data_IF_566339743791
#
_entry.id   IF_566339743791
#
_cell.length_a   1.000
_cell.length_b   1.000
_cell.length_c   1.000
_cell.angle_alpha   90.00
_cell.angle_beta   90.00
_cell.angle_gamma   90.00
#
_symmetry.space_group_name_H-M   'P 1'
#
loop_
_entity.id
_entity.type
_entity.pdbx_description
1 polymer ?
#
# COMPACT_ATOMS: atom_id res chain seq x y z
N UNK A 1 -12.10 -7.99 6.43
CA UNK A 1 -10.77 -8.00 5.62
C UNK A 1 -10.65 -6.60 5.33
N UNK A 2 -11.42 -6.01 5.04
CA UNK A 2 -11.26 -4.07 4.61
C UNK A 2 -10.42 -3.56 5.90
N UNK A 3 -11.04 -3.56 6.96
CA UNK A 3 -10.95 -3.46 8.27
C UNK A 3 -9.21 -3.33 8.15
N UNK A 4 -9.01 -5.07 8.41
CA UNK A 4 -7.79 -5.71 8.53
C UNK A 4 -7.06 -4.75 7.51
N UNK A 5 -7.40 -4.62 6.16
CA UNK A 5 -6.41 -4.13 5.57
C UNK A 5 -6.22 -2.50 5.58
N UNK A 6 -7.21 -1.80 5.87
CA UNK A 6 -6.71 -0.62 6.45
C UNK A 6 -5.97 -0.35 7.97
N UNK A 7 -5.98 -0.94 8.53
CA UNK A 7 -5.47 -1.11 9.78
C UNK A 7 -3.66 -1.37 9.41
N UNK A 8 -3.45 -2.29 8.65
CA UNK A 8 -1.74 -2.41 7.40
C UNK A 8 -1.78 -1.54 7.02
N UNK A 9 -2.23 -0.99 5.94
CA UNK A 9 -1.86 0.36 5.77
C UNK A 9 -1.51 2.10 6.87
N UNK A 10 -2.13 1.90 7.59
CA UNK A 10 -1.79 2.22 8.38
C UNK A 10 -0.78 2.25 9.28
N UNK A 11 -0.24 1.18 9.49
CA UNK A 11 1.01 0.74 9.91
C UNK A 11 2.16 1.09 9.31
N UNK A 12 2.11 1.33 7.92
CA UNK A 12 3.40 1.31 7.09
C UNK A 12 3.40 3.46 6.44
N UNK A 13 2.38 3.76 6.83
CA UNK A 13 2.04 5.18 6.72
C UNK A 13 2.87 5.84 7.20
N UNK A 14 3.16 5.75 8.68
CA UNK A 14 4.67 6.37 9.22
C UNK A 14 6.03 6.29 8.38
N UNK A 15 6.20 5.23 8.07
CA UNK A 15 7.85 5.18 7.62
C UNK A 15 7.62 5.58 6.24
N UNK A 16 6.30 5.71 5.49
CA UNK A 16 6.09 6.19 4.37
C UNK A 16 6.82 7.86 4.38
N UNK A 17 5.44 8.28 5.03
CA UNK A 17 5.62 9.39 5.62
C UNK A 17 7.24 10.22 6.01
N UNK A 18 8.24 9.17 6.85
CA UNK A 18 9.31 9.86 6.83
C UNK A 18 9.73 9.95 5.94
N UNK A 19 10.16 9.37 4.42
CA UNK A 19 10.53 9.31 3.54
C UNK A 19 10.09 10.54 2.05
N UNK A 20 8.66 11.31 3.07
CA UNK A 20 8.51 12.24 2.05
C UNK A 20 7.35 11.55 1.49
N UNK A 21 6.82 10.85 1.51
CA UNK A 21 5.57 9.72 0.82
C UNK A 21 4.52 9.55 1.46
N UNK A 22 3.60 8.88 1.05
CA UNK A 22 2.04 8.17 2.15
C UNK A 22 1.51 7.50 1.02
N UNK A 23 0.36 6.93 1.62
CA UNK A 23 -0.25 5.77 1.02
C UNK A 23 -1.61 6.19 1.60
N UNK A 24 -3.09 5.96 0.52
CA UNK A 24 -3.90 6.02 0.78
C UNK A 24 -4.85 4.62 0.66
N UNK A 25 -5.69 4.61 1.24
CA UNK A 25 -6.74 3.48 0.41
C UNK A 25 -7.41 3.85 -0.37
N UNK A 26 -7.97 3.13 -1.59
CA UNK A 26 -8.95 3.24 -2.46
C UNK A 26 -10.14 2.63 -2.09
N UNK A 27 -10.20 1.41 -2.44
CA UNK A 27 -11.44 0.41 -2.81
C UNK A 27 -10.37 -1.21 -2.35
N UNK A 28 -11.62 -2.32 -2.18
CA UNK A 28 -11.22 -3.42 -2.63
C UNK A 28 -12.09 -4.50 -3.44
N UNK A 29 -11.12 -4.97 -4.68
CA UNK A 29 -12.00 -5.08 -5.36
C UNK A 29 -11.74 -6.99 -5.47
N UNK A 30 -12.63 -7.95 -4.91
CA UNK A 30 -12.29 -8.75 -4.55
C UNK A 30 -11.36 -9.26 -3.34
N UNK A 31 -10.54 -9.71 -3.95
CA UNK A 31 -9.27 -9.86 -2.62
C UNK A 31 -8.14 -9.28 -3.13
N UNK A 32 -8.29 -7.86 -4.05
CA UNK A 32 -7.17 -7.22 -4.48
C UNK A 32 -7.69 -5.91 -3.89
N UNK A 33 -6.48 -5.13 -3.24
CA UNK A 33 -6.58 -3.79 -2.75
C UNK A 33 -6.17 -3.01 -3.29
N UNK A 34 -7.03 -1.46 -3.76
CA UNK A 34 -6.47 -0.73 -4.41
C UNK A 34 -5.87 0.15 -3.37
N UNK A 35 -4.70 0.99 -3.61
CA UNK A 35 -4.12 1.76 -2.86
C UNK A 35 -3.51 3.11 -3.64
N UNK A 36 -2.93 4.26 -3.48
CA UNK A 36 -3.12 5.36 -3.87
C UNK A 36 -1.85 5.95 -3.10
N UNK A 37 -0.08 5.80 -4.12
CA UNK A 37 0.47 6.04 -3.34
C UNK A 37 0.53 7.96 -3.37
N UNK A 38 0.94 8.88 -2.72
CA UNK A 38 1.08 10.03 -2.69
C UNK A 38 3.22 10.23 -2.24
N UNK A 39 3.04 11.60 -2.62
CA UNK A 39 4.39 12.17 -2.32
C UNK A 39 5.58 11.99 -2.89
N UNK A 40 6.58 11.89 -2.51
CA UNK A 40 7.87 11.75 -3.27
C UNK A 40 8.21 10.34 -3.80
N UNK A 41 7.09 9.69 -4.06
CA UNK A 41 6.95 8.48 -4.47
C UNK A 41 6.90 8.71 -5.88
N UNK A 42 6.19 9.39 -6.19
CA UNK A 42 5.09 10.32 -7.25
C UNK A 42 5.94 10.49 -8.69
N UNK A 43 7.11 10.70 -8.23
CA UNK A 43 7.82 11.29 -9.57
C UNK A 43 8.39 10.55 -9.89
N UNK A 44 9.23 9.44 -9.05
CA UNK A 44 10.41 8.30 -9.56
C UNK A 44 9.61 6.73 -9.65
N UNK A 45 9.25 6.45 -11.10
CA UNK A 45 8.76 5.01 -11.59
C UNK A 45 9.30 3.78 -10.51
N UNK A 46 10.54 3.68 -10.89
CA UNK A 46 11.29 2.81 -10.35
C UNK A 46 10.93 2.94 -8.80
N UNK A 47 11.02 3.94 -7.96
CA UNK A 47 10.87 3.89 -6.26
C UNK A 47 9.35 3.03 -6.08
N UNK A 48 8.43 3.80 -6.88
CA UNK A 48 7.05 3.34 -7.13
C UNK A 48 6.89 2.18 -6.94
N UNK A 49 7.60 1.18 -7.69
CA UNK A 49 7.34 -0.11 -7.69
C UNK A 49 7.76 -0.83 -6.56
N UNK A 50 9.01 -0.10 -6.23
CA UNK A 50 9.48 -0.89 -4.79
C UNK A 50 8.45 -0.75 -3.88
N UNK A 51 8.46 0.29 -3.56
CA UNK A 51 7.26 0.79 -2.70
C UNK A 51 5.82 -0.18 -2.77
N UNK A 52 5.29 -0.02 -3.79
CA UNK A 52 4.33 -1.07 -3.79
C UNK A 52 4.33 -2.30 -3.67
N UNK A 53 5.49 -2.79 -4.24
CA UNK A 53 5.98 -4.16 -3.65
C UNK A 53 6.34 -4.64 -2.09
N UNK A 54 6.85 -3.38 -1.47
CA UNK A 54 7.07 -3.71 -0.01
C UNK A 54 5.37 -3.60 0.56
N UNK A 55 4.40 -2.33 0.34
CA UNK A 55 3.23 -2.54 0.70
C UNK A 55 2.29 -3.76 0.40
N UNK A 56 2.87 -4.32 -0.52
CA UNK A 56 1.90 -5.71 -0.80
C UNK A 56 2.45 -6.85 -0.13
N UNK A 57 3.97 -7.02 0.61
CA UNK A 57 4.19 -7.45 0.79
C UNK A 57 3.66 -7.70 2.30
N UNK A 58 3.94 -6.70 3.11
CA UNK A 58 3.21 -6.08 4.08
C UNK A 58 1.83 -6.50 4.47
N UNK A 59 1.34 -5.97 3.56
CA UNK A 59 -0.52 -6.05 3.66
C UNK A 59 -0.85 -7.82 3.90
N UNK A 60 0.28 -8.27 2.78
CA UNK A 60 -0.16 -10.01 2.32
C UNK A 60 0.12 -10.50 3.82
N UNK A 61 0.90 -10.21 4.50
CA UNK A 61 1.44 -10.51 5.36
C UNK A 61 0.45 -10.45 6.83
N UNK A 62 0.08 -9.24 7.08
CA UNK A 62 -1.14 -9.15 7.78
C UNK A 62 -2.21 -9.83 7.57
N UNK A 63 -2.59 -9.59 6.25
CA UNK A 63 -3.92 -10.37 5.73
C UNK A 63 -3.86 -11.37 4.30
N UNK A 64 -3.72 -12.44 4.88
CA UNK A 64 -2.99 -13.73 4.00
C UNK A 64 -4.04 -13.87 3.28
N UNK A 65 -5.23 -13.44 2.80
CA UNK A 65 -6.44 -13.76 1.84
C UNK A 65 -6.68 -12.29 0.90
N UNK A 66 -5.48 -11.53 0.76
CA UNK A 66 -5.08 -10.92 0.30
C UNK A 66 -4.66 -10.99 -1.63
N UNK A 67 -5.14 -11.01 -2.14
CA UNK A 67 -4.00 -11.89 -3.49
C UNK A 67 -2.67 -10.51 -4.05
N UNK A 68 -3.49 -9.74 -4.22
CA UNK A 68 -2.58 -8.67 -4.98
C UNK A 68 -2.97 -7.31 -4.22
N UNK A 69 -2.23 -6.41 -4.31
CA UNK A 69 -2.16 -5.21 -4.09
C UNK A 69 -1.95 -4.04 -5.18
N UNK A 70 -2.74 -3.23 -5.98
CA UNK A 70 -2.21 -2.53 -7.16
C UNK A 70 -2.44 -1.00 -6.54
N UNK A 71 -1.41 -0.22 -6.86
CA UNK A 71 -1.43 1.28 -6.95
C UNK A 71 -2.50 1.78 -8.45
N UNK A 72 -2.67 2.78 -7.94
CA UNK A 72 -3.74 3.79 -8.67
C UNK A 72 -3.69 5.14 -8.79
#
# INVERSE_FOLDING_TARGET
MEESVKAAIEEIRPSLQMDGGDIEFVEMDGNTVKVRLKGACHGCPAAAYTLAFSVEKHIKKRVPAVEAVVAV
#
